data_IF_126089608465
#
_entry.id   IF_126089608465
#
_cell.length_a   1.000
_cell.length_b   1.000
_cell.length_c   1.000
_cell.angle_alpha   90.00
_cell.angle_beta   90.00
_cell.angle_gamma   90.00
#
_symmetry.space_group_name_H-M   'P 1'
#
loop_
_entity.id
_entity.type
_entity.pdbx_description
1 polymer ?
#
# COMPACT_ATOMS: atom_id res chain seq x y z
N UNK A 1 -0.81 -29.35 -2.70
CA UNK A 1 -0.01 -28.29 -1.29
C UNK A 1 -0.86 -27.16 -0.96
N UNK A 2 -1.57 -26.67 -1.64
CA UNK A 2 -2.59 -25.73 -1.79
C UNK A 2 -4.13 -26.23 -0.60
N UNK A 3 -4.23 -27.96 -1.59
CA UNK A 3 -5.21 -28.52 -0.79
C UNK A 3 -4.82 -29.01 -0.49
N UNK A 4 -3.49 -29.40 0.67
CA UNK A 4 -3.04 -30.23 1.92
C UNK A 4 -2.96 -28.87 2.97
N UNK A 5 -2.41 -28.12 2.40
CA UNK A 5 -1.99 -27.37 3.77
C UNK A 5 -3.50 -25.80 3.97
N UNK A 6 -4.56 -25.71 3.32
CA UNK A 6 -4.99 -24.24 3.17
C UNK A 6 -6.65 -24.71 3.29
N UNK A 7 -7.22 -23.99 4.40
CA UNK A 7 -8.47 -24.49 4.33
C UNK A 7 -9.43 -23.15 3.20
N UNK A 8 -10.50 -23.65 3.14
CA UNK A 8 -11.01 -22.86 1.86
C UNK A 8 -11.42 -21.22 1.88
N UNK A 9 -11.07 -20.79 3.10
CA UNK A 9 -10.64 -19.19 3.45
C UNK A 9 -9.43 -18.88 2.73
N UNK A 10 -8.63 -19.15 2.31
CA UNK A 10 -7.48 -19.06 1.81
C UNK A 10 -7.85 -19.26 0.20
N UNK A 11 -8.48 -20.04 -0.24
CA UNK A 11 -8.99 -19.75 -1.76
C UNK A 11 -9.55 -18.42 -1.91
N UNK A 12 -10.48 -18.22 -0.58
CA UNK A 12 -11.00 -16.77 -0.78
C UNK A 12 -10.39 -15.83 -0.55
N UNK A 13 -8.95 -15.76 -0.07
CA UNK A 13 -7.90 -14.58 0.41
C UNK A 13 -7.36 -14.17 -0.96
N UNK A 14 -6.79 -15.25 -2.04
CA UNK A 14 -6.73 -15.39 -3.17
C UNK A 14 -7.54 -14.00 -4.07
N UNK A 15 -8.69 -13.61 -3.39
CA UNK A 15 -9.73 -12.79 -4.29
C UNK A 15 -9.35 -11.49 -3.69
N UNK A 16 -9.21 -11.34 -2.03
CA UNK A 16 -9.39 -10.16 -1.67
C UNK A 16 -7.93 -9.00 -1.37
N UNK A 17 -7.09 -10.81 -1.04
CA UNK A 17 -5.34 -9.46 -0.99
C UNK A 17 -4.88 -8.65 -2.41
N UNK A 18 -5.38 -8.75 -3.03
CA UNK A 18 -5.19 -8.03 -4.79
C UNK A 18 -5.79 -6.60 -4.33
N UNK A 19 -7.14 -6.82 -3.99
CA UNK A 19 -7.76 -5.31 -4.13
C UNK A 19 -7.06 -4.51 -2.48
N UNK A 20 -6.84 -5.28 -1.33
CA UNK A 20 -6.34 -4.96 -0.63
C UNK A 20 -5.02 -4.26 -0.51
N UNK A 21 -4.14 -4.83 -1.58
CA UNK A 21 -3.08 -4.58 -2.23
C UNK A 21 -3.15 -3.32 -2.49
N UNK A 22 -4.02 -3.07 -3.53
CA UNK A 22 -3.72 -1.81 -3.97
C UNK A 22 -4.34 -0.41 -3.19
N UNK A 23 -5.48 -1.28 -2.17
CA UNK A 23 -5.56 0.18 -1.06
C UNK A 23 -4.13 0.05 0.09
N UNK A 24 -3.14 -0.66 0.16
CA UNK A 24 -2.37 -0.19 0.72
C UNK A 24 -1.51 0.68 0.13
N UNK A 25 -1.59 0.97 -1.26
CA UNK A 25 -0.56 1.75 -1.92
C UNK A 25 -1.36 2.73 -2.05
N UNK A 26 -2.69 3.24 -1.82
CA UNK A 26 -3.33 4.73 -1.35
C UNK A 26 -2.99 4.95 -0.36
N UNK A 27 -3.14 3.90 0.76
CA UNK A 27 -2.90 4.25 2.28
C UNK A 27 -1.53 4.66 2.93
N UNK A 28 -0.69 4.25 1.66
CA UNK A 28 0.85 4.80 1.73
C UNK A 28 1.45 6.26 1.78
N UNK A 29 0.48 6.61 0.16
CA UNK A 29 0.56 7.84 -0.10
C UNK A 29 -0.60 8.45 1.03
N UNK A 30 -1.26 8.67 1.65
CA UNK A 30 -1.99 9.38 2.73
C UNK A 30 -0.62 9.22 3.86
N UNK A 31 -0.34 8.21 4.37
CA UNK A 31 0.69 7.96 5.47
C UNK A 31 1.83 9.69 5.10
N UNK A 32 2.60 9.49 3.60
CA UNK A 32 3.28 10.60 3.37
C UNK A 32 3.01 11.69 3.32
N UNK A 33 1.41 12.03 3.10
CA UNK A 33 1.02 13.41 3.23
C UNK A 33 0.95 13.80 4.91
N UNK A 34 0.13 13.42 5.26
CA UNK A 34 0.32 12.46 7.11
C UNK A 34 1.32 13.52 7.34
N UNK A 35 2.35 12.55 7.03
CA UNK A 35 3.43 13.81 7.93
C UNK A 35 4.38 14.38 7.15
N UNK A 36 4.08 15.21 6.00
CA UNK A 36 4.24 16.65 5.48
C UNK A 36 3.69 17.48 5.95
N UNK A 37 2.15 17.08 7.02
CA UNK A 37 0.99 17.81 7.06
C UNK A 37 1.39 18.39 8.86
N UNK A 38 2.38 17.13 9.50
CA UNK A 38 2.70 17.45 10.68
C UNK A 38 3.90 18.48 10.46
N UNK A 39 5.13 18.09 9.45
CA UNK A 39 6.28 18.91 9.49
C UNK A 39 5.87 20.72 8.96
N UNK A 40 4.89 20.27 8.54
CA UNK A 40 4.18 22.16 8.25
C UNK A 40 3.18 22.57 9.93
N UNK A 41 2.92 22.05 10.67
CA UNK A 41 2.41 22.47 11.46
C UNK A 41 0.85 22.40 11.65
N UNK A 42 0.67 21.48 10.62
CA UNK A 42 -1.26 21.62 10.28
C UNK A 42 -1.86 20.49 10.76
N UNK A 43 -1.60 20.00 12.38
CA UNK A 43 -2.15 18.51 12.61
C UNK A 43 -3.69 18.28 12.31
N UNK A 44 -4.82 19.72 12.14
CA UNK A 44 -5.74 19.70 11.78
C UNK A 44 -6.27 19.14 10.44
N UNK A 45 -5.19 19.38 9.51
CA UNK A 45 -5.44 18.84 8.21
C UNK A 45 -5.34 17.28 8.07
N UNK A 46 -5.03 16.58 9.12
CA UNK A 46 -4.65 15.27 9.51
C UNK A 46 -5.99 14.19 9.70
N UNK A 47 -6.54 15.62 10.96
CA UNK A 47 -7.76 15.03 11.52
C UNK A 47 -8.58 14.83 10.74
N UNK A 48 -8.55 16.07 10.03
CA UNK A 48 -9.78 15.27 8.69
C UNK A 48 -9.57 14.83 7.50
N UNK A 49 -8.45 14.31 7.95
CA UNK A 49 -8.09 13.42 6.40
C UNK A 49 -8.98 11.79 7.21
N UNK A 50 -8.22 11.51 8.74
CA UNK A 50 -8.88 10.31 9.64
C UNK A 50 -10.40 9.88 9.49
N UNK A 51 -10.95 11.25 9.72
CA UNK A 51 -12.40 11.76 9.85
C UNK A 51 -13.11 11.47 8.72
N UNK A 52 -12.46 11.85 7.12
CA UNK A 52 -13.10 11.39 5.83
C UNK A 52 -12.78 10.24 5.62
N UNK A 53 -11.97 9.30 6.10
CA UNK A 53 -11.94 8.10 5.91
C UNK A 53 -12.48 6.94 6.70
N UNK A 54 -12.92 7.74 8.40
CA UNK A 54 -13.85 6.80 8.74
C UNK A 54 -15.58 6.90 8.79
N UNK A 55 -15.46 8.48 8.16
CA UNK A 55 -16.77 8.85 7.46
C UNK A 55 -17.36 7.52 6.31
N UNK A 56 -16.48 7.88 5.48
CA UNK A 56 -16.90 7.20 3.92
C UNK A 56 -16.74 5.82 4.17
N UNK A 57 -15.78 4.89 4.85
CA UNK A 57 -16.20 3.52 5.20
C UNK A 57 -17.47 3.61 5.88
N UNK A 58 -17.55 4.07 7.12
CA UNK A 58 -19.21 3.83 7.54
C UNK A 58 -20.05 3.92 6.91
N UNK A 59 -19.93 5.45 5.89
CA UNK A 59 -21.45 5.52 4.99
C UNK A 59 -21.87 4.19 4.09
N UNK A 60 -20.52 3.88 3.50
CA UNK A 60 -20.05 3.02 2.62
C UNK A 60 -20.67 1.54 3.17
N UNK A 61 -20.54 1.20 4.00
CA UNK A 61 -20.55 0.11 5.09
C UNK A 61 -21.86 0.20 5.31
N UNK A 62 -22.76 1.08 5.46
CA UNK A 62 -24.18 1.16 5.99
C UNK A 62 -24.98 1.15 4.40
N UNK A 63 -25.06 1.15 3.45
CA UNK A 63 -25.19 1.38 2.24
C UNK A 63 -24.98 -0.44 1.97
N UNK A 64 -23.93 -0.93 2.28
CA UNK A 64 -23.91 -2.12 1.85
C UNK A 64 -24.60 -2.99 2.60
N UNK A 65 -24.22 -2.98 3.99
CA UNK A 65 -25.38 -3.80 4.66
C UNK A 65 -26.99 -4.03 4.82
N UNK A 66 -27.28 -3.14 3.80
CA UNK A 66 -28.98 -2.97 3.17
C UNK A 66 -29.28 -4.35 1.86
N UNK A 67 -27.60 -5.15 1.65
CA UNK A 67 -27.96 -5.80 0.71
C UNK A 67 -26.89 -7.07 0.93
N UNK A 68 -27.64 -8.25 0.45
CA UNK A 68 -27.11 -9.57 0.81
C UNK A 68 -25.55 -9.58 0.19
N UNK A 69 -24.53 -8.91 1.11
CA UNK A 69 -23.10 -8.50 0.86
C UNK A 69 -22.23 -9.98 1.27
N UNK A 70 -21.02 -10.43 0.00
CA UNK A 70 -20.10 -10.53 0.70
C UNK A 70 -18.97 -10.14 0.91
N UNK A 71 -18.06 -10.93 1.38
CA UNK A 71 -16.73 -10.56 1.62
C UNK A 71 -15.76 -9.63 1.06
N UNK A 72 -16.08 -10.35 -0.60
CA UNK A 72 -15.49 -9.67 -1.81
C UNK A 72 -15.86 -7.75 -1.57
N UNK A 73 -17.45 -7.90 -1.52
CA UNK A 73 -17.79 -6.46 -1.22
C UNK A 73 -17.25 -5.57 -0.09
N UNK A 74 -16.73 -6.18 0.89
CA UNK A 74 -16.24 -5.35 1.93
C UNK A 74 -15.03 -5.11 1.72
N UNK A 75 -14.41 -5.70 1.24
CA UNK A 75 -12.97 -5.24 0.60
C UNK A 75 -12.85 -4.09 -0.25
N UNK A 76 -13.75 -4.22 -1.26
CA UNK A 76 -13.92 -2.93 -2.22
C UNK A 76 -13.78 -1.71 -1.24
N UNK A 77 -15.18 -1.60 -0.83
CA UNK A 77 -15.58 -0.53 0.35
C UNK A 77 -14.36 -0.15 1.01
N UNK A 78 -13.66 -1.13 2.00
CA UNK A 78 -11.97 -0.71 2.46
C UNK A 78 -11.71 0.19 1.09
N UNK A 79 -10.98 -0.54 -0.18
CA UNK A 79 -10.24 0.27 -1.25
C UNK A 79 -11.32 1.45 -1.58
N UNK A 80 -12.33 1.84 -1.53
CA UNK A 80 -13.36 2.62 -1.97
C UNK A 80 -13.08 4.10 -0.96
N UNK A 81 -12.62 3.89 0.32
CA UNK A 81 -12.49 4.51 1.21
C UNK A 81 -11.17 4.63 1.27
N UNK A 82 -9.76 4.21 1.11
CA UNK A 82 -8.64 4.50 0.67
C UNK A 82 -8.40 5.85 -0.21
N UNK A 83 -9.25 5.65 -1.31
CA UNK A 83 -9.42 6.53 -2.70
C UNK A 83 -9.71 7.26 -2.24
N UNK A 84 -10.73 7.66 -1.41
CA UNK A 84 -11.69 8.85 -0.92
C UNK A 84 -10.58 9.62 0.04
N UNK A 85 -9.87 9.15 1.00
CA UNK A 85 -8.79 9.25 1.56
C UNK A 85 -7.66 10.17 0.88
N UNK A 86 -7.26 9.26 -0.38
CA UNK A 86 -6.16 9.93 -0.74
C UNK A 86 -6.49 11.18 -1.57
N UNK A 87 -7.59 11.08 -2.38
CA UNK A 87 -8.13 12.33 -3.13
C UNK A 87 -7.95 13.17 -2.24
N UNK A 88 -8.75 13.57 -1.12
CA UNK A 88 -8.79 14.06 0.19
C UNK A 88 -7.13 14.68 0.51
N UNK A 89 -6.75 13.62 0.69
CA UNK A 89 -5.00 14.03 0.97
C UNK A 89 -4.24 14.81 0.15
N UNK A 90 -4.62 14.38 -1.19
CA UNK A 90 -3.86 15.12 -2.66
C UNK A 90 -4.45 16.40 -2.81
N UNK A 91 -5.85 16.63 -2.44
CA UNK A 91 -6.06 18.00 -2.44
C UNK A 91 -6.12 19.11 -1.82
N UNK A 92 -5.99 18.32 -0.45
CA UNK A 92 -5.13 19.03 0.38
C UNK A 92 -3.38 19.79 0.34
N UNK A 93 -2.97 18.65 -0.06
CA UNK A 93 -1.68 18.93 -0.35
C UNK A 93 -1.21 19.64 -1.57
N UNK A 94 -2.31 19.91 -2.28
CA UNK A 94 -2.14 20.42 -3.41
C UNK A 94 -2.80 22.36 -2.91
N UNK A 95 -3.59 22.21 -1.98
CA UNK A 95 -3.76 23.67 -1.24
C UNK A 95 -2.11 24.16 -0.16
N UNK A 96 -1.94 23.18 -0.03
CA UNK A 96 -0.31 24.08 0.85
C UNK A 96 1.06 24.01 -0.33
N UNK A 97 1.07 23.15 -1.87
CA UNK A 97 2.09 23.47 -2.58
C UNK A 97 2.76 22.07 -2.64
N UNK A 98 2.48 21.36 -2.10
CA UNK A 98 3.04 20.06 -1.73
C UNK A 98 2.61 18.87 -3.20
N UNK A 99 3.49 19.36 -5.01
CA UNK A 99 3.11 19.09 -6.01
C UNK A 99 4.46 18.21 -5.61
N UNK A 100 4.00 16.65 -5.18
CA UNK A 100 5.09 15.64 -5.40
C UNK A 100 4.83 14.60 -6.27
N UNK A 101 4.22 14.58 -7.55
CA UNK A 101 3.25 14.12 -8.62
C UNK A 101 4.73 13.06 -9.50
N UNK A 102 5.83 13.42 -9.41
CA UNK A 102 7.06 13.06 -9.86
C UNK A 102 7.53 11.67 -9.11
N UNK A 103 7.71 11.87 -7.57
CA UNK A 103 8.01 11.42 -6.71
C UNK A 103 7.03 10.18 -6.52
N UNK A 104 5.54 10.36 -6.04
CA UNK A 104 4.17 9.13 -6.20
C UNK A 104 4.37 8.83 -7.62
N UNK A 105 4.60 9.10 -8.50
CA UNK A 105 5.14 8.42 -9.93
C UNK A 105 6.18 7.32 -10.12
N UNK A 106 7.15 7.98 -9.50
CA UNK A 106 8.96 6.96 -9.54
C UNK A 106 8.70 5.68 -8.39
N UNK A 107 7.80 5.97 -7.11
CA UNK A 107 7.55 5.38 -6.06
C UNK A 107 6.26 4.11 -7.04
N UNK A 108 5.29 4.25 -7.73
CA UNK A 108 4.48 3.66 -8.16
C UNK A 108 5.31 2.69 -8.95
N UNK A 109 5.95 3.47 -10.22
CA UNK A 109 6.76 2.39 -10.93
C UNK A 109 8.11 1.96 -10.58
N UNK A 110 8.16 2.41 -9.24
CA UNK A 110 9.47 1.39 -8.94
C UNK A 110 8.63 0.05 -8.08
N UNK A 111 7.63 0.39 -7.20
CA UNK A 111 6.86 -0.95 -6.65
C UNK A 111 6.04 -1.46 -7.44
N UNK A 112 5.89 -1.40 -9.12
CA UNK A 112 5.48 -2.16 -10.15
C UNK A 112 6.46 -3.05 -11.01
N UNK A 113 7.32 -2.32 -10.86
CA UNK A 113 8.87 -2.83 -11.00
C UNK A 113 8.95 -4.13 -10.65
N UNK A 114 9.22 -4.00 -8.81
CA UNK A 114 9.47 -4.82 -7.74
C UNK A 114 8.76 -5.78 -7.82
N UNK A 115 7.25 -5.80 -8.18
CA UNK A 115 6.41 -6.84 -8.08
C UNK A 115 6.26 -7.42 -9.72
N UNK A 116 6.88 -7.00 -10.51
CA UNK A 116 6.98 -7.89 -11.88
C UNK A 116 8.41 -8.36 -12.19
N UNK A 117 9.13 -8.14 -11.45
CA UNK A 117 10.61 -8.60 -11.24
C UNK A 117 10.28 -9.82 -9.89
N UNK A 118 9.59 -9.71 -9.28
CA UNK A 118 9.21 -10.39 -8.06
C UNK A 118 8.32 -12.00 -8.98
N UNK A 119 7.23 -11.56 -9.78
CA UNK A 119 6.05 -12.41 -10.69
C UNK A 119 7.27 -13.02 -11.53
N UNK A 120 8.19 -12.66 -12.22
CA UNK A 120 9.37 -13.34 -13.26
C UNK A 120 10.14 -14.22 -12.63
N UNK A 121 10.31 -14.24 -11.27
CA UNK A 121 11.52 -14.83 -10.91
C UNK A 121 10.72 -15.88 -10.03
N UNK A 122 9.47 -15.94 -9.01
CA UNK A 122 9.09 -17.28 -9.03
C UNK A 122 8.04 -18.26 -10.48
N UNK A 123 8.00 -17.31 -11.26
CA UNK A 123 7.48 -18.22 -12.59
C UNK A 123 8.47 -18.81 -13.32
N UNK A 124 9.81 -17.90 -13.77
CA UNK A 124 10.57 -18.59 -15.25
C UNK A 124 12.07 -19.29 -14.49
N UNK A 125 12.27 -18.71 -13.07
CA UNK A 125 13.28 -19.03 -12.68
C UNK A 125 12.96 -20.50 -12.14
N UNK A 126 13.32 -21.37 -12.78
CA UNK A 126 13.59 -22.71 -11.90
C UNK A 126 14.25 -23.03 -10.68
N UNK A 127 15.41 -22.86 -10.29
CA UNK A 127 15.33 -22.96 -8.96
C UNK A 127 14.59 -22.58 -7.82
N UNK A 128 14.46 -21.32 -8.26
CA UNK A 128 13.28 -21.16 -7.31
C UNK A 128 11.94 -21.01 -7.43
N UNK A 129 11.09 -21.88 -8.34
CA UNK A 129 10.17 -22.53 -8.76
C UNK A 129 9.80 -24.28 -7.67
N UNK A 130 11.51 -23.93 -7.96
CA UNK A 130 11.16 -25.77 -7.31
C UNK A 130 11.57 -25.61 -6.13
N UNK A 131 11.56 -24.22 -5.17
CA UNK A 131 11.93 -23.93 -3.37
C UNK A 131 10.29 -24.65 -3.14
N UNK A 132 10.16 -24.59 -1.72
CA UNK A 132 8.93 -24.60 -1.03
C UNK A 132 8.63 -23.49 -0.69
N UNK A 133 6.85 -23.10 -1.00
CA UNK A 133 6.03 -21.91 -1.21
C UNK A 133 6.66 -20.92 -0.12
N UNK A 134 6.89 -21.42 1.30
CA UNK A 134 7.70 -20.59 1.71
C UNK A 134 8.69 -19.92 1.62
N UNK A 135 9.68 -20.69 1.49
CA UNK A 135 10.83 -20.11 0.64
C UNK A 135 10.54 -19.32 -0.36
N UNK A 136 10.25 -19.31 -1.46
CA UNK A 136 9.89 -18.38 -2.17
C UNK A 136 9.21 -17.21 -1.97
N UNK A 137 8.81 -17.41 -0.71
CA UNK A 137 7.56 -15.84 0.00
C UNK A 137 9.18 -15.08 0.66
N UNK A 138 9.89 -16.00 1.11
CA UNK A 138 11.03 -15.16 1.55
C UNK A 138 12.22 -14.86 0.88
N UNK A 139 12.17 -15.60 -0.33
CA UNK A 139 13.33 -15.08 -1.22
C UNK A 139 12.11 -13.83 -2.09
N UNK A 140 11.26 -13.58 -2.42
CA UNK A 140 10.15 -12.79 -2.81
C UNK A 140 10.63 -11.48 -1.74
N UNK A 141 10.61 -11.70 -0.42
CA UNK A 141 10.32 -10.38 0.63
C UNK A 141 11.59 -9.83 0.66
N UNK A 142 13.25 -10.55 0.44
CA UNK A 142 13.93 -10.42 0.48
C UNK A 142 14.61 -9.54 -0.51
N UNK A 143 14.30 -10.21 -2.00
CA UNK A 143 14.68 -9.40 -3.24
C UNK A 143 13.99 -7.96 -3.33
N UNK A 144 13.04 -8.37 -3.06
CA UNK A 144 11.68 -6.60 -3.04
C UNK A 144 12.55 -6.26 -1.70
N UNK A 145 12.69 -6.43 -1.03
CA UNK A 145 13.45 -5.46 0.12
C UNK A 145 14.40 -4.78 -0.35
N UNK A 146 15.33 -5.81 -0.73
CA UNK A 146 16.69 -4.96 -1.17
C UNK A 146 16.70 -4.30 -2.52
N UNK A 147 15.44 -4.33 -3.16
CA UNK A 147 15.80 -3.37 -4.36
C UNK A 147 14.97 -2.45 -4.39
N UNK A 148 14.06 -2.39 -3.10
CA UNK A 148 14.46 -0.74 -2.67
C UNK A 148 15.48 -0.35 -1.66
N UNK A 149 16.15 -0.77 -1.12
CA UNK A 149 16.86 -0.32 -0.13
C UNK A 149 17.82 0.81 -0.67
N UNK A 150 18.73 1.14 -2.21
CA UNK A 150 19.47 2.09 -2.49
C UNK A 150 18.79 3.34 -2.27
N UNK A 151 17.20 3.27 -2.21
CA UNK A 151 16.33 4.79 -2.20
C UNK A 151 16.45 4.99 -1.11
N UNK A 152 16.52 4.25 0.28
CA UNK A 152 16.14 4.07 2.04
C UNK A 152 17.56 5.32 2.12
N UNK A 153 18.78 4.07 1.71
CA UNK A 153 20.39 4.69 1.66
C UNK A 153 20.03 5.85 1.29
N UNK A 154 20.24 6.49 -0.09
CA UNK A 154 19.96 8.06 -0.56
C UNK A 154 19.13 8.90 0.87
N UNK A 155 17.87 8.16 0.86
CA UNK A 155 17.39 9.19 1.85
C UNK A 155 17.95 9.60 3.44
N UNK A 156 18.35 8.37 3.67
CA UNK A 156 18.56 8.35 5.10
C UNK A 156 20.23 8.76 5.51
N UNK A 157 21.31 8.28 4.77
CA UNK A 157 22.25 8.93 5.00
C UNK A 157 22.50 10.24 5.10
N UNK A 158 21.92 11.24 4.12
CA UNK A 158 22.34 12.55 4.31
C UNK A 158 21.77 13.12 5.65
N UNK A 159 20.60 12.88 6.52
CA UNK A 159 19.54 12.96 7.46
C UNK A 159 20.41 12.50 8.49
N UNK A 160 21.57 11.39 8.55
CA UNK A 160 22.43 10.86 9.59
C UNK A 160 23.43 11.90 10.01
N UNK A 161 24.02 12.59 8.21
CA UNK A 161 25.08 13.42 8.92
C UNK A 161 24.83 14.84 8.92
N UNK A 162 23.78 14.99 8.61
CA UNK A 162 23.08 16.40 9.53
C UNK A 162 22.80 16.66 10.78
N UNK A 163 22.39 15.32 11.67
CA UNK A 163 22.46 15.46 12.71
C UNK A 163 23.80 15.62 13.72
N UNK A 164 25.09 15.28 12.94
CA UNK A 164 26.28 15.38 13.74
C UNK A 164 27.27 16.93 13.55
N UNK A 165 26.48 17.50 12.65
CA UNK A 165 27.02 18.78 12.77
C UNK A 165 26.27 19.83 13.04
#
# INVERSE_FOLDING_TARGET
FFSLAYDERYAQAAVYLPILAVGVWFSSIGGMYGAAFLALGRPKWIALVSGVKVASFALMLAVLSQFDSTLTMATVVVLASELMTFAVSRYLGWRLGLKSMRAEASMLLMLLACSAVGLLLVRDFGPVAALHPLAQLMVLGVVTSLAFAPFIIKLVVPLIRQRNT
#
